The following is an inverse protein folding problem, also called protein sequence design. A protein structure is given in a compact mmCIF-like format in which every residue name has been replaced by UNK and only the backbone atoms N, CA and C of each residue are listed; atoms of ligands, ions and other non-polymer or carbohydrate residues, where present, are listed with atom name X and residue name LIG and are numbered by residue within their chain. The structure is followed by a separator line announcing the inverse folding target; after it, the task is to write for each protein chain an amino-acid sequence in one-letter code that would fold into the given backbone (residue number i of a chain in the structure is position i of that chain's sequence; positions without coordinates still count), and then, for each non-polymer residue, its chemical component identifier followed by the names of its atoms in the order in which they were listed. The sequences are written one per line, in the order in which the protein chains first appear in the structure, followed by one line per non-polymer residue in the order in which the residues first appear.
data_IF_533812654323
#
_entry.id   IF_533812654323
#
_cell.length_a   1.000
_cell.length_b   1.000
_cell.length_c   1.000
_cell.angle_alpha   90.00
_cell.angle_beta   90.00
_cell.angle_gamma   90.00
#
_symmetry.space_group_name_H-M   'P 1'
#
loop_
_entity.id
_entity.type
_entity.pdbx_description
1 polymer ?
#
# COMPACT_ATOMS: atom_id res chain seq x y z
N UNK A 1 -18.81 2.22 -13.93
CA UNK A 1 -17.50 0.77 -13.34
C UNK A 1 -15.92 1.04 -13.40
N UNK A 2 -16.06 1.87 -14.37
CA UNK A 2 -14.07 2.02 -14.38
C UNK A 2 -13.39 2.85 -13.24
N UNK A 3 -14.09 4.01 -12.54
CA UNK A 3 -13.73 5.13 -11.83
C UNK A 3 -13.19 4.14 -10.47
N UNK A 4 -14.80 3.22 -10.33
CA UNK A 4 -14.79 2.42 -8.69
C UNK A 4 -13.34 1.67 -8.80
N UNK A 5 -13.08 0.99 -9.84
CA UNK A 5 -11.95 -0.15 -9.47
C UNK A 5 -10.46 1.17 -8.99
N UNK A 6 -10.56 2.28 -9.84
CA UNK A 6 -9.94 2.98 -9.24
C UNK A 6 -9.37 3.41 -8.03
N UNK A 7 -10.60 3.88 -7.25
CA UNK A 7 -10.87 4.32 -6.03
C UNK A 7 -10.57 3.07 -5.04
N UNK A 8 -10.81 2.04 -5.41
CA UNK A 8 -11.10 0.48 -4.44
C UNK A 8 -9.09 0.53 -4.46
N UNK A 9 -8.64 0.68 -5.67
CA UNK A 9 -6.82 0.32 -5.33
C UNK A 9 -6.38 1.22 -4.22
N UNK A 10 -6.51 2.75 -4.53
CA UNK A 10 -6.25 3.74 -3.58
C UNK A 10 -6.60 2.98 -2.04
N UNK A 11 -8.15 3.17 -2.05
CA UNK A 11 -8.47 2.87 -0.46
C UNK A 11 -7.87 1.71 0.30
N UNK A 12 -7.90 0.65 -0.67
CA UNK A 12 -6.70 -0.45 -0.49
C UNK A 12 -5.35 -0.46 0.63
N UNK A 13 -4.55 0.55 -0.61
CA UNK A 13 -2.91 1.12 -1.09
C UNK A 13 -3.15 1.80 0.67
N UNK A 14 -4.17 3.08 1.08
CA UNK A 14 -4.20 3.82 2.26
C UNK A 14 -4.41 2.68 3.50
N UNK A 15 -5.33 1.52 3.56
CA UNK A 15 -5.07 1.11 4.44
C UNK A 15 -4.12 -0.21 4.76
N UNK A 16 -3.41 -0.39 3.57
CA UNK A 16 -2.25 -1.09 3.77
C UNK A 16 -0.88 -0.10 4.62
N UNK A 17 -1.02 1.43 3.84
CA UNK A 17 0.16 1.79 4.45
C UNK A 17 -0.27 2.38 6.09
N UNK A 18 -2.02 1.93 6.70
CA UNK A 18 -2.18 2.68 7.96
C UNK A 18 -1.71 1.54 8.64
N UNK A 19 -2.39 0.35 8.40
CA UNK A 19 -1.66 -0.58 8.79
C UNK A 19 -0.12 -1.38 9.26
N UNK A 20 0.22 -0.77 8.25
CA UNK A 20 2.34 -0.92 7.86
C UNK A 20 2.82 -0.06 9.46
N UNK A 21 1.92 1.33 8.91
CA UNK A 21 2.50 2.40 10.12
C UNK A 21 2.21 1.95 11.32
N UNK A 22 0.93 0.95 11.69
CA UNK A 22 0.55 1.14 13.08
C UNK A 22 1.59 -0.61 13.42
N UNK A 23 1.33 -1.06 12.93
CA UNK A 23 2.64 -2.72 12.73
C UNK A 23 3.96 -1.65 12.94
N UNK A 24 4.24 -1.38 12.41
CA UNK A 24 5.68 -0.23 12.59
C UNK A 24 5.83 0.15 13.73
N UNK A 25 4.26 0.66 14.51
CA UNK A 25 4.56 1.71 15.92
C UNK A 25 4.36 0.24 16.96
N UNK A 26 3.69 -0.96 16.53
CA UNK A 26 3.95 -1.76 17.57
C UNK A 26 5.19 -2.87 17.82
N UNK A 27 6.22 -2.61 18.51
CA UNK A 27 7.22 -3.42 19.15
C UNK A 27 7.06 -4.93 18.94
N UNK A 28 7.10 -5.32 17.56
CA UNK A 28 7.36 -6.71 17.94
C UNK A 28 8.46 -7.62 17.09
N UNK A 29 9.08 -8.60 17.35
CA UNK A 29 10.17 -9.23 17.43
C UNK A 29 9.97 -9.77 16.11
N UNK A 30 9.26 -9.92 15.81
CA UNK A 30 8.92 -10.46 14.08
C UNK A 30 8.35 -9.61 13.26
N UNK A 31 8.31 -9.05 12.22
CA UNK A 31 7.26 -7.93 11.22
C UNK A 31 6.86 -9.17 10.11
N UNK A 32 5.74 -9.20 9.50
CA UNK A 32 5.62 -9.92 8.62
C UNK A 32 5.61 -9.06 7.42
N UNK A 33 6.28 -9.57 6.42
CA UNK A 33 6.36 -8.72 5.32
C UNK A 33 4.96 -8.65 4.28
N UNK A 34 5.29 -9.69 3.65
CA UNK A 34 4.58 -10.34 2.23
C UNK A 34 4.56 -11.80 2.78
N UNK A 35 3.38 -12.60 2.69
CA UNK A 35 2.82 -14.11 2.81
C UNK A 35 3.59 -14.67 3.85
N UNK A 36 4.94 -15.04 3.75
CA UNK A 36 5.68 -16.21 4.77
C UNK A 36 6.84 -14.79 5.02
N UNK A 37 6.98 -14.20 4.35
CA UNK A 37 8.43 -13.79 4.57
C UNK A 37 8.36 -12.69 5.85
N UNK A 38 9.13 -12.64 6.91
CA UNK A 38 9.18 -11.74 7.99
C UNK A 38 10.78 -11.51 8.27
N UNK A 39 10.54 -9.83 9.09
CA UNK A 39 12.11 -9.64 9.18
C UNK A 39 11.95 -9.39 10.47
N UNK A 40 13.32 -9.41 11.31
CA UNK A 40 12.96 -8.72 12.65
C UNK A 40 13.72 -7.32 12.75
N UNK A 41 14.30 -6.79 10.95
CA UNK A 41 14.81 -5.65 11.09
C UNK A 41 12.95 -4.65 10.70
N UNK A 42 12.73 -3.86 11.81
CA UNK A 42 11.96 -2.75 11.65
C UNK A 42 12.00 -1.77 10.24
N UNK A 43 13.44 -1.85 10.13
CA UNK A 43 13.04 -0.64 9.27
C UNK A 43 13.15 -1.12 7.23
N UNK A 44 13.70 -2.50 7.36
CA UNK A 44 13.69 -3.68 6.54
C UNK A 44 11.71 -3.62 5.88
N UNK A 45 11.13 -3.70 7.14
CA UNK A 45 9.72 -3.99 7.37
C UNK A 45 8.93 -2.89 6.47
N UNK A 46 9.22 -1.79 6.79
CA UNK A 46 8.81 -0.57 6.57
C UNK A 46 9.33 -0.12 4.99
N UNK A 47 10.41 -0.58 4.26
CA UNK A 47 10.78 0.14 3.54
C UNK A 47 10.23 -0.84 2.62
N UNK A 48 10.33 -2.23 2.60
CA UNK A 48 9.60 -3.25 1.94
C UNK A 48 8.06 -2.97 1.69
N UNK A 49 7.37 -3.23 2.88
CA UNK A 49 6.19 -3.07 3.02
C UNK A 49 4.75 -1.79 2.47
N UNK A 50 5.63 -0.97 2.84
CA UNK A 50 5.73 0.76 3.04
C UNK A 50 5.97 0.93 1.53
N UNK A 51 6.96 0.80 0.79
CA UNK A 51 7.03 0.95 -0.32
C UNK A 51 6.31 0.38 -1.25
N UNK A 52 5.93 -1.32 -1.24
CA UNK A 52 4.77 -1.58 -1.76
C UNK A 52 3.82 -0.82 -1.77
N UNK A 53 3.46 -0.11 -0.50
CA UNK A 53 1.58 0.20 -0.23
C UNK A 53 2.01 1.29 -0.77
N UNK A 54 2.82 2.10 -1.13
CA UNK A 54 3.28 3.43 -1.66
C UNK A 54 2.98 2.86 -3.68
N UNK A 55 3.83 2.13 -3.58
CA UNK A 55 3.06 2.07 -5.30
C UNK A 55 1.80 1.78 -5.57
N UNK A 56 0.90 1.04 -4.75
CA UNK A 56 -0.36 0.43 -5.35
C UNK A 56 -1.05 1.75 -4.68
N UNK A 57 -1.17 2.60 -3.93
CA UNK A 57 -1.68 4.31 -4.07
C UNK A 57 -1.31 4.83 -5.30
N UNK A 58 0.29 4.64 -6.14
CA UNK A 58 0.25 5.64 -6.89
C UNK A 58 -0.43 4.79 -8.33
N UNK A 59 -0.55 3.63 -8.43
CA UNK A 59 -0.80 2.92 -9.56
C UNK A 59 -2.46 3.41 -9.72
N UNK A 60 -3.28 3.27 -8.27
CA UNK A 60 -4.47 3.77 -7.98
C UNK A 60 -4.41 4.86 -8.46
N UNK A 61 -4.19 5.56 -8.27
CA UNK A 61 -3.82 7.27 -8.46
C UNK A 61 -3.56 7.09 -10.33
N UNK A 62 -2.71 6.79 -10.82
CA UNK A 62 -2.60 7.04 -11.85
C UNK A 62 -4.08 6.32 -12.69
N UNK A 63 -5.00 5.15 -12.42
CA UNK A 63 -5.23 4.50 -13.21
C UNK A 63 -6.87 5.88 -12.92
N UNK A 64 -7.05 6.55 -12.00
CA UNK A 64 -8.33 7.43 -11.50
C UNK A 64 -8.03 8.71 -12.68
N UNK A 65 -6.44 9.20 -12.55
CA UNK A 65 -6.26 10.28 -13.47
C UNK A 65 -6.51 9.60 -15.10
N UNK A 66 -6.00 8.44 -15.50
CA UNK A 66 -5.96 8.63 -16.79
C UNK A 66 -7.14 8.02 -17.05
N UNK A 67 -8.50 7.73 -16.10
CA UNK A 67 -9.94 7.64 -16.54
C UNK A 67 -10.75 8.99 -16.41
N UNK A 68 -10.46 9.65 -15.96
CA UNK A 68 -10.76 10.79 -15.74
C UNK A 68 -10.14 11.83 -17.38
N UNK A 69 -8.71 11.69 -17.71
CA UNK A 69 -8.46 12.36 -18.79
C UNK A 69 -9.14 11.78 -20.18
N UNK A 70 -9.58 10.45 -20.47
CA UNK A 70 -9.90 9.62 -21.47
C UNK A 70 -11.55 10.51 -21.46
N UNK A 71 -12.19 11.16 -20.30
CA UNK A 71 -13.10 11.74 -20.69
C UNK A 71 -13.60 13.17 -21.19
N UNK A 72 -11.98 14.16 -21.04
CA UNK A 72 -11.87 15.11 -21.53
C UNK A 72 -12.21 15.16 -22.81
#
# INVERSE_FOLDING_TARGET
MKYTIGIIYVVVGLLMIFTTISQYMEDRELYKIILSYTTENRNTFLAIRGGLSALIVLVGLQKIKKINDSKS
#
